data_IF_045641474985
#
_entry.id   IF_045641474985
#
_cell.length_a   1.000
_cell.length_b   1.000
_cell.length_c   1.000
_cell.angle_alpha   90.00
_cell.angle_beta   90.00
_cell.angle_gamma   90.00
#
_symmetry.space_group_name_H-M   'P 1'
#
loop_
_entity.id
_entity.type
_entity.pdbx_description
1 polymer ?
#
# COMPACT_ATOMS: atom_id res chain seq x y z
N UNK A 1 6.75 26.89 1.13
CA UNK A 1 6.86 27.33 2.34
C UNK A 1 6.29 28.28 3.23
N UNK A 2 5.80 29.58 2.52
CA UNK A 2 5.25 31.01 2.93
C UNK A 2 3.65 30.80 3.61
N UNK A 3 3.09 29.81 2.47
CA UNK A 3 1.76 30.08 2.86
C UNK A 3 1.62 28.95 3.71
N UNK A 4 2.66 27.82 4.13
CA UNK A 4 1.99 27.28 5.19
C UNK A 4 2.58 26.74 6.48
N UNK A 5 3.47 28.65 6.47
CA UNK A 5 4.32 28.50 7.98
C UNK A 5 4.98 27.71 8.37
N UNK A 6 5.50 26.74 7.64
CA UNK A 6 6.63 25.74 7.96
C UNK A 6 8.06 26.45 8.36
N UNK A 7 9.05 25.64 9.12
CA UNK A 7 10.09 26.12 9.12
C UNK A 7 11.02 24.93 9.05
N UNK A 8 11.17 25.36 7.80
CA UNK A 8 12.52 24.57 6.95
C UNK A 8 13.80 24.51 6.39
N UNK A 9 14.89 23.88 6.60
CA UNK A 9 16.05 24.02 6.24
C UNK A 9 16.35 24.25 4.97
N UNK A 10 17.07 24.79 4.28
CA UNK A 10 17.21 24.63 2.63
C UNK A 10 17.36 23.28 2.40
N UNK A 11 18.32 22.51 2.84
CA UNK A 11 18.44 21.21 2.43
C UNK A 11 16.93 20.05 2.32
N UNK A 12 15.94 20.30 3.19
CA UNK A 12 14.57 19.96 3.12
C UNK A 12 14.48 20.49 1.70
N UNK A 13 14.10 22.01 1.61
CA UNK A 13 13.59 22.43 0.54
C UNK A 13 13.81 22.26 -0.83
N UNK A 14 15.26 21.77 -1.20
CA UNK A 14 16.13 21.15 -2.25
C UNK A 14 15.28 19.92 -2.47
N UNK A 15 15.58 18.92 -1.35
CA UNK A 15 15.75 17.71 -1.21
C UNK A 15 14.07 17.33 -1.56
N UNK A 16 12.85 17.95 -1.35
CA UNK A 16 11.49 18.07 -1.64
C UNK A 16 11.72 18.26 -3.38
N UNK A 17 12.28 19.64 -3.75
CA UNK A 17 12.06 20.17 -5.26
C UNK A 17 12.62 19.57 -6.14
N UNK A 18 13.49 18.46 -6.17
CA UNK A 18 14.33 17.57 -6.61
C UNK A 18 13.23 16.56 -7.17
N UNK A 19 12.63 16.25 -6.04
CA UNK A 19 11.98 15.19 -6.07
C UNK A 19 10.32 15.16 -7.03
N UNK A 20 10.07 16.26 -6.53
CA UNK A 20 8.47 16.43 -6.63
C UNK A 20 8.97 17.67 -8.15
N UNK A 21 8.77 17.58 -9.23
CA UNK A 21 8.83 18.33 -10.21
C UNK A 21 7.60 19.02 -11.02
N UNK A 22 6.68 18.47 -11.13
CA UNK A 22 5.52 18.86 -11.83
C UNK A 22 4.68 18.80 -11.32
N UNK A 23 3.84 18.08 -10.07
CA UNK A 23 2.77 17.54 -9.62
C UNK A 23 2.45 18.64 -8.66
N UNK A 24 1.70 19.83 -8.35
CA UNK A 24 1.60 20.65 -7.59
C UNK A 24 0.48 19.84 -6.26
N UNK A 25 -0.02 18.76 -6.53
CA UNK A 25 -1.23 17.88 -5.29
C UNK A 25 -0.38 17.62 -4.88
N UNK A 26 0.64 16.83 -5.07
CA UNK A 26 1.97 15.53 -4.52
C UNK A 26 2.27 16.75 -3.41
N UNK A 27 3.06 18.14 -4.08
CA UNK A 27 3.84 19.07 -3.88
C UNK A 27 2.80 19.56 -2.15
N UNK A 28 1.56 19.66 -2.41
CA UNK A 28 0.51 20.57 -1.67
C UNK A 28 0.52 19.24 -0.27
N UNK A 29 0.76 18.05 -0.39
CA UNK A 29 0.17 16.94 0.49
C UNK A 29 1.30 16.56 0.94
N UNK A 30 2.71 16.34 0.56
CA UNK A 30 3.94 16.49 1.36
C UNK A 30 3.62 17.52 2.34
N UNK A 31 3.42 18.93 1.65
CA UNK A 31 3.78 20.40 2.64
C UNK A 31 2.46 20.20 3.89
N UNK A 32 1.30 19.67 3.24
CA UNK A 32 0.74 19.57 4.80
C UNK A 32 0.85 18.32 5.51
N UNK A 33 1.59 17.03 5.17
CA UNK A 33 1.89 16.10 6.01
C UNK A 33 2.98 16.78 7.08
N UNK A 34 4.19 17.70 6.39
CA UNK A 34 5.57 18.04 6.94
C UNK A 34 4.91 19.34 8.18
N UNK A 35 3.77 19.79 7.89
CA UNK A 35 3.06 20.83 8.98
C UNK A 35 2.41 19.90 10.04
N UNK A 36 1.31 19.35 9.53
CA UNK A 36 0.81 18.20 10.85
C UNK A 36 2.31 17.90 11.69
N UNK A 37 3.13 17.18 11.08
CA UNK A 37 4.73 16.82 11.52
C UNK A 37 4.92 17.94 12.59
N UNK A 38 5.18 19.17 12.30
CA UNK A 38 5.85 20.09 12.81
C UNK A 38 4.78 20.65 14.38
N UNK A 39 3.60 20.33 13.61
CA UNK A 39 2.56 21.05 14.44
C UNK A 39 2.33 19.70 15.70
N UNK A 40 2.56 18.56 15.63
CA UNK A 40 2.84 17.57 16.85
C UNK A 40 3.93 17.31 17.76
N UNK A 41 4.83 17.81 16.80
CA UNK A 41 6.67 17.22 16.97
C UNK A 41 7.01 18.66 17.95
N UNK A 42 6.32 19.80 17.41
CA UNK A 42 7.25 20.97 17.59
C UNK A 42 8.51 21.42 17.16
N UNK A 43 9.01 20.46 16.16
CA UNK A 43 9.78 20.37 15.80
C UNK A 43 10.12 20.70 14.06
N UNK A 44 11.24 21.29 13.43
CA UNK A 44 11.42 21.70 12.07
C UNK A 44 11.17 20.23 11.53
N UNK A 45 10.87 19.52 10.54
CA UNK A 45 10.72 18.65 9.89
C UNK A 45 12.20 18.50 8.92
N UNK A 46 12.71 17.46 9.37
CA UNK A 46 14.28 17.15 8.51
C UNK A 46 14.07 16.47 7.62
N UNK A 47 15.06 15.87 6.67
CA UNK A 47 14.98 15.08 5.26
C UNK A 47 14.62 13.86 5.45
N UNK A 48 14.83 13.03 6.38
CA UNK A 48 13.96 11.83 6.76
C UNK A 48 12.16 11.56 7.19
N UNK A 49 12.18 12.80 7.25
CA UNK A 49 10.34 13.13 7.77
C UNK A 49 9.95 13.77 5.80
N UNK A 50 10.81 14.33 5.40
CA UNK A 50 10.72 14.64 4.08
C UNK A 50 10.36 12.98 3.55
N UNK A 51 11.70 13.01 3.35
CA UNK A 51 11.28 11.40 2.55
C UNK A 51 9.94 10.69 2.51
N UNK A 52 9.91 10.51 4.01
CA UNK A 52 9.11 9.71 4.35
C UNK A 52 7.49 10.54 4.03
N UNK A 53 7.31 11.87 3.73
CA UNK A 53 6.14 12.50 3.50
C UNK A 53 5.97 12.29 1.76
N UNK A 54 7.16 12.31 1.24
CA UNK A 54 7.21 12.26 -0.09
C UNK A 54 6.85 10.46 -0.70
N UNK A 55 7.40 9.76 0.00
CA UNK A 55 7.24 8.32 -0.59
C UNK A 55 5.80 8.07 -0.36
N UNK A 56 5.41 7.89 0.93
CA UNK A 56 3.77 8.18 1.63
C UNK A 56 2.57 8.93 0.24
N UNK A 57 2.96 10.16 -0.13
CA UNK A 57 2.18 10.77 -1.02
C UNK A 57 2.37 10.03 -2.55
N UNK A 58 3.57 9.55 -2.98
CA UNK A 58 3.77 9.16 -4.19
C UNK A 58 3.25 7.59 -4.21
N UNK A 59 3.16 7.07 -3.09
CA UNK A 59 2.38 5.76 -3.26
C UNK A 59 0.83 5.69 -3.40
N UNK A 60 0.43 6.91 -2.73
CA UNK A 60 -1.25 7.48 -2.58
C UNK A 60 -1.44 7.63 -4.20
N UNK A 61 -0.55 8.02 -4.63
CA UNK A 61 -0.61 8.38 -6.61
C UNK A 61 -0.60 7.39 -7.18
N UNK A 62 -0.01 6.15 -6.83
CA UNK A 62 0.24 5.14 -7.78
C UNK A 62 -1.22 4.30 -8.42
N UNK A 63 -1.24 4.36 -9.42
CA UNK A 63 -2.44 3.40 -10.71
C UNK A 63 -2.63 2.15 -9.83
N UNK A 64 -4.23 1.80 -9.45
CA UNK A 64 -4.36 0.55 -9.03
C UNK A 64 -3.50 -0.36 -9.66
N UNK A 65 -3.93 -0.58 -10.81
CA UNK A 65 -3.64 -1.54 -11.59
C UNK A 65 -2.12 -1.54 -11.70
N UNK A 66 -1.32 -1.29 -10.87
CA UNK A 66 0.45 -1.61 -10.75
C UNK A 66 0.39 -2.07 -9.56
N UNK A 67 -0.25 -0.74 -8.37
CA UNK A 67 -0.52 -1.49 -6.90
C UNK A 67 -0.91 -3.17 -7.14
N UNK A 68 -1.98 -3.38 -7.73
CA UNK A 68 -2.62 -4.67 -8.19
C UNK A 68 -1.52 -5.78 -8.61
N UNK A 69 -0.92 -5.31 -9.77
CA UNK A 69 0.41 -6.19 -10.37
C UNK A 69 1.38 -6.65 -8.85
N UNK A 70 1.75 -5.46 -8.51
CA UNK A 70 2.56 -5.80 -7.13
C UNK A 70 1.95 -6.65 -6.36
N UNK A 71 0.74 -6.51 -5.89
CA UNK A 71 0.45 -7.39 -4.86
C UNK A 71 0.05 -9.08 -5.30
N UNK A 72 0.05 -9.06 -6.63
CA UNK A 72 0.32 -10.93 -7.10
C UNK A 72 1.60 -10.66 -7.09
N UNK A 73 2.19 -10.57 -7.64
CA UNK A 73 3.77 -10.73 -7.37
C UNK A 73 4.53 -10.99 -6.14
N UNK A 74 4.66 -9.95 -5.84
CA UNK A 74 4.38 -10.21 -3.72
C UNK A 74 4.47 -11.26 -3.25
N UNK A 75 3.04 -11.92 -3.45
CA UNK A 75 2.20 -12.42 -2.83
C UNK A 75 2.32 -14.08 -3.40
N UNK A 76 2.50 -13.96 -5.45
CA UNK A 76 3.19 -15.28 -5.37
C UNK A 76 4.16 -15.97 -5.11
N UNK A 77 5.21 -15.17 -4.64
CA UNK A 77 6.42 -14.80 -4.43
C UNK A 77 6.73 -15.50 -2.98
N UNK A 78 6.15 -15.10 -2.38
CA UNK A 78 5.75 -15.30 -0.78
C UNK A 78 5.59 -16.24 -0.73
N UNK A 79 4.85 -17.24 -1.42
CA UNK A 79 4.15 -18.69 -1.27
C UNK A 79 4.26 -19.56 -2.53
N UNK A 80 5.44 -19.17 -3.42
CA UNK A 80 6.13 -20.45 -4.38
C UNK A 80 4.69 -20.83 -5.19
N UNK A 81 3.86 -19.68 -5.64
CA UNK A 81 3.25 -20.25 -6.57
C UNK A 81 2.91 -19.46 -7.87
N UNK A 82 2.53 -19.58 -9.21
CA UNK A 82 2.74 -18.77 -10.36
C UNK A 82 1.40 -17.67 -10.18
N UNK A 83 1.62 -17.13 -10.76
CA UNK A 83 0.84 -15.30 -11.13
C UNK A 83 -0.89 -16.33 -11.65
N UNK A 84 -0.40 -17.05 -12.96
CA UNK A 84 -1.66 -17.49 -13.69
C UNK A 84 -2.42 -18.56 -12.39
N UNK A 85 -1.97 -19.27 -11.64
CA UNK A 85 -2.32 -20.55 -10.77
C UNK A 85 -3.60 -19.07 -9.87
N UNK A 86 -2.75 -18.42 -9.74
CA UNK A 86 -3.51 -17.28 -8.59
C UNK A 86 -4.39 -16.68 -9.45
N UNK A 87 -4.54 -16.29 -11.09
CA UNK A 87 -5.46 -15.76 -11.13
C UNK A 87 -6.32 -16.77 -12.08
N UNK A 88 -6.35 -18.02 -12.19
CA UNK A 88 -6.71 -18.80 -12.33
C UNK A 88 -7.65 -19.87 -10.86
N UNK A 89 -8.59 -20.74 -11.61
CA UNK A 89 -9.32 -22.04 -10.78
C UNK A 89 -8.23 -22.92 -10.25
N UNK A 90 -6.62 -22.76 -9.93
CA UNK A 90 -6.12 -23.55 -9.22
C UNK A 90 -7.01 -23.98 -7.63
N UNK A 91 -6.90 -24.87 -7.43
CA UNK A 91 -7.55 -25.65 -5.99
C UNK A 91 -6.37 -26.25 -5.21
N UNK A 92 -5.05 -25.95 -5.55
CA UNK A 92 -4.20 -26.38 -4.76
C UNK A 92 -4.13 -25.73 -3.28
N UNK A 93 -3.83 -26.21 -1.93
CA UNK A 93 -3.72 -25.25 -0.69
C UNK A 93 -3.27 -24.17 -0.94
N UNK A 94 -2.37 -24.14 -0.91
CA UNK A 94 -1.22 -23.25 -0.92
C UNK A 94 -1.73 -21.81 -2.37
N UNK A 95 -2.04 -22.41 -3.73
CA UNK A 95 -3.01 -21.31 -4.27
C UNK A 95 -3.73 -20.75 -3.81
N UNK A 96 -4.98 -21.26 -3.01
CA UNK A 96 -5.87 -21.29 -2.45
C UNK A 96 -5.45 -20.26 -1.81
N UNK A 97 -4.47 -20.22 -0.62
CA UNK A 97 -3.93 -18.97 0.46
C UNK A 97 -3.23 -17.80 0.20
N UNK A 98 -2.79 -18.49 -0.96
CA UNK A 98 -2.04 -17.08 -1.53
C UNK A 98 -3.17 -15.97 -2.55
N UNK A 99 -4.19 -16.43 -2.57
CA UNK A 99 -5.13 -15.65 -3.68
C UNK A 99 -5.80 -15.28 -2.55
N UNK A 100 -6.27 -15.84 -0.86
CA UNK A 100 -7.15 -15.29 -0.07
C UNK A 100 -6.18 -13.94 0.51
N UNK A 101 -4.49 -14.21 0.72
CA UNK A 101 -4.22 -13.29 1.26
C UNK A 101 -4.07 -11.68 0.66
N UNK A 102 -3.60 -12.20 -1.15
CA UNK A 102 -3.88 -11.54 -2.00
C UNK A 102 -5.15 -10.35 -1.86
N UNK A 103 -5.90 -10.99 -1.97
CA UNK A 103 -7.69 -10.64 -1.59
C UNK A 103 -7.89 -9.57 -0.52
N UNK A 104 -7.30 -10.09 0.56
CA UNK A 104 -7.40 -8.81 2.18
C UNK A 104 -6.42 -8.01 1.53
N UNK A 105 -4.96 -8.20 1.00
CA UNK A 105 -4.31 -7.40 1.04
C UNK A 105 -4.91 -5.93 -0.08
N UNK A 106 -5.31 -6.52 -1.13
CA UNK A 106 -5.88 -5.57 -2.06
C UNK A 106 -6.92 -4.54 -1.04
N UNK A 107 -7.78 -5.21 -0.44
CA UNK A 107 -8.82 -4.54 0.07
C UNK A 107 -8.39 -3.25 1.00
N UNK A 108 -7.20 -3.95 2.06
CA UNK A 108 -6.73 -3.42 2.76
C UNK A 108 -6.10 -1.97 2.59
N UNK A 109 -5.37 -2.02 1.41
CA UNK A 109 -4.16 -0.99 0.55
C UNK A 109 -4.90 -0.11 -0.19
N UNK A 110 -6.33 -0.59 -1.04
CA UNK A 110 -6.48 0.10 -2.05
C UNK A 110 -8.14 0.53 -1.96
N UNK A 111 -9.01 1.13 -2.66
CA UNK A 111 -10.43 1.80 -2.23
C UNK A 111 -11.00 0.54 -3.34
N UNK A 112 -10.43 -0.41 -3.88
CA UNK A 112 -10.92 -1.68 -5.08
C UNK A 112 -12.54 -2.05 -3.89
N UNK A 113 -13.54 -1.97 -5.08
CA UNK A 113 -14.67 -2.94 -4.27
C UNK A 113 -14.54 -4.18 -4.80
N UNK A 114 -15.46 -5.05 -3.76
CA UNK A 114 -14.93 -6.71 -3.81
C UNK A 114 -15.49 -7.24 -5.50
N UNK A 115 -16.70 -6.40 -6.11
CA UNK A 115 -16.48 -7.19 -7.52
C UNK A 115 -14.76 -7.07 -8.41
N UNK A 116 -14.06 -5.99 -8.32
CA UNK A 116 -13.31 -5.34 -8.68
C UNK A 116 -12.15 -6.21 -8.34
N UNK A 117 -11.73 -6.64 -6.90
CA UNK A 117 -11.46 -7.68 -6.75
C UNK A 117 -11.02 -9.22 -6.94
N UNK A 118 -12.73 -9.29 -7.09
CA UNK A 118 -13.23 -10.01 -7.56
C UNK A 118 -12.35 -11.21 -9.00
N UNK A 119 -12.53 -10.01 -9.99
CA UNK A 119 -12.55 -9.81 -11.61
C UNK A 119 -10.62 -10.09 -11.96
N UNK A 120 -9.76 -9.82 -10.28
CA UNK A 120 -8.55 -10.02 -10.51
C UNK A 120 -7.83 -11.50 -10.12
N UNK A 121 -9.02 -12.52 -10.07
CA UNK A 121 -8.94 -13.66 -9.06
C UNK A 121 -9.98 -14.57 -10.00
N UNK A 122 -9.95 -14.20 -11.18
CA UNK A 122 -10.42 -15.19 -11.95
C UNK A 122 -12.22 -15.19 -12.08
N UNK A 123 -12.74 -13.64 -11.83
CA UNK A 123 -14.45 -13.24 -11.67
C UNK A 123 -14.76 -14.16 -10.87
N UNK A 124 -14.11 -14.00 -9.78
CA UNK A 124 -15.08 -14.35 -8.43
C UNK A 124 -16.02 -13.38 -7.75
N UNK A 125 -17.15 -13.78 -7.93
CA UNK A 125 -18.20 -12.54 -6.78
C UNK A 125 -17.52 -12.07 -5.88
N UNK A 126 -18.79 -11.35 -5.42
CA UNK A 126 -18.33 -10.03 -4.58
C UNK A 126 -18.60 -10.97 -3.02
N UNK A 127 -19.47 -12.26 -2.81
CA UNK A 127 -19.99 -13.10 -1.98
C UNK A 127 -18.65 -13.66 -1.64
N UNK A 128 -17.99 -13.94 -2.48
CA UNK A 128 -16.78 -15.00 -2.64
C UNK A 128 -15.63 -14.40 -1.97
N UNK A 129 -15.15 -13.06 -2.61
CA UNK A 129 -14.24 -12.11 -2.06
C UNK A 129 -14.51 -11.47 -0.15
N UNK A 130 -16.04 -11.67 -0.17
CA UNK A 130 -16.14 -11.02 1.09
C UNK A 130 -16.32 -11.98 2.34
N UNK A 131 -16.78 -13.19 2.15
CA UNK A 131 -16.53 -14.58 2.78
C UNK A 131 -14.34 -14.44 3.10
N UNK A 132 -14.13 -14.60 1.80
CA UNK A 132 -12.72 -14.86 1.89
C UNK A 132 -12.09 -13.59 3.04
N UNK A 133 -12.14 -12.39 3.02
CA UNK A 133 -11.90 -11.53 3.58
C UNK A 133 -12.07 -11.67 5.42
N UNK A 134 -13.44 -11.73 5.24
CA UNK A 134 -13.99 -12.10 6.82
C UNK A 134 -13.39 -13.11 7.33
N UNK A 135 -12.86 -14.02 6.49
CA UNK A 135 -12.46 -15.45 7.01
C UNK A 135 -10.68 -14.71 7.16
N UNK A 136 -10.19 -14.58 6.44
CA UNK A 136 -8.59 -13.59 6.56
C UNK A 136 -9.05 -12.62 8.22
N UNK A 137 -9.30 -12.38 7.92
CA UNK A 137 -9.45 -11.21 9.29
C UNK A 137 -9.64 -12.05 10.74
N UNK A 138 -10.96 -13.02 10.93
CA UNK A 138 -10.61 -13.77 12.19
C UNK A 138 -9.43 -14.82 12.55
N UNK A 139 -8.67 -15.11 10.96
CA UNK A 139 -7.27 -16.21 10.95
C UNK A 139 -6.12 -15.25 12.10
N UNK A 140 -5.95 -13.93 11.21
CA UNK A 140 -5.24 -12.96 11.76
C UNK A 140 -5.51 -12.36 13.31
N UNK A 141 -6.70 -12.34 14.05
CA UNK A 141 -6.79 -12.23 14.72
C UNK A 141 -6.29 -13.28 16.01
N UNK A 142 -6.09 -14.46 15.57
CA UNK A 142 -5.33 -15.34 16.33
C UNK A 142 -3.87 -16.27 15.87
N UNK A 143 -3.41 -15.78 14.91
CA UNK A 143 -2.22 -16.28 14.12
C UNK A 143 -1.58 -14.93 13.89
N UNK A 144 -0.60 -14.61 15.07
CA UNK A 144 0.23 -13.51 14.90
C UNK A 144 1.57 -13.47 14.15
N UNK A 145 2.12 -14.85 13.89
CA UNK A 145 3.02 -14.99 12.43
C UNK A 145 2.28 -14.81 11.19
N UNK A 146 1.44 -15.37 10.71
CA UNK A 146 0.38 -14.99 9.70
C UNK A 146 0.21 -13.71 9.59
N UNK A 147 -0.25 -12.72 10.76
CA UNK A 147 -0.64 -10.82 10.86
C UNK A 147 1.33 -10.20 10.15
N UNK A 148 2.13 -10.96 10.62
CA UNK A 148 3.47 -10.40 10.43
C UNK A 148 3.76 -10.99 9.20
N UNK A 149 3.93 -11.81 8.43
CA UNK A 149 4.00 -12.06 7.30
C UNK A 149 3.65 -10.79 6.20
N UNK A 150 2.03 -10.98 6.12
CA UNK A 150 1.21 -10.37 5.20
C UNK A 150 1.94 -8.44 5.87
N UNK A 151 1.78 -8.01 7.45
CA UNK A 151 2.27 -6.81 7.04
C UNK A 151 3.91 -6.63 6.49
N UNK A 152 4.75 -7.94 6.51
CA UNK A 152 6.01 -7.46 5.60
C UNK A 152 5.92 -7.64 4.52
N UNK A 153 4.76 -8.15 3.74
CA UNK A 153 4.28 -8.32 2.36
C UNK A 153 4.07 -6.62 1.84
N UNK A 154 2.86 -6.11 2.88
CA UNK A 154 2.24 -4.82 2.67
C UNK A 154 3.49 -3.92 2.80
N UNK A 155 4.25 -3.63 3.37
CA UNK A 155 5.33 -2.78 3.79
C UNK A 155 6.53 -3.02 2.28
N UNK A 156 6.99 -3.81 2.03
CA UNK A 156 7.12 -4.28 1.00
C UNK A 156 6.95 -3.16 -0.56
N UNK A 157 5.34 -3.65 -1.12
CA UNK A 157 4.82 -3.66 -1.81
C UNK A 157 4.88 -1.88 -1.75
N UNK A 158 4.71 -0.89 -0.44
CA UNK A 158 5.12 0.47 0.12
C UNK A 158 6.60 0.97 -0.19
N UNK A 159 7.38 -0.15 -0.28
CA UNK A 159 8.59 0.24 -0.48
C UNK A 159 9.38 0.56 -1.53
N UNK A 160 8.62 0.36 -2.87
CA UNK A 160 8.78 0.63 -3.75
C UNK A 160 8.06 1.74 -4.47
#
# INVERSE_FOLDING_TARGET
>A
ALVYNIKMTEEVVDFIAQRIKNNIRQLEGVMKKLMAFQDISDMPPNIAIAQSAIKDITHENMPVSVVVDKVIIEVSTAYDVSVESMKGKGRKKNVVMARQIAMYILKTITDMSLDEIGKQFGNKDHSTVSYTIDKMEKMLETNTTLNNEINDIIKKIKSY
#
